data_IF_370272964802
#
_entry.id   IF_370272964802
#
_cell.length_a   1.000
_cell.length_b   1.000
_cell.length_c   1.000
_cell.angle_alpha   90.00
_cell.angle_beta   90.00
_cell.angle_gamma   90.00
#
_symmetry.space_group_name_H-M   'P 1'
#
loop_
_entity.id
_entity.type
_entity.pdbx_description
1 polymer ?
#
# COMPACT_ATOMS: atom_id res chain seq x y z
N UNK A 1 -18.35 -44.11 3.88
CA UNK A 1 -17.81 -43.29 4.92
C UNK A 1 -17.73 -42.20 3.78
N UNK A 2 -18.60 -40.69 3.09
CA UNK A 2 -18.05 -39.64 2.14
C UNK A 2 -17.70 -39.10 2.76
N UNK A 3 -16.45 -38.28 2.32
CA UNK A 3 -15.84 -37.06 3.17
C UNK A 3 -16.34 -35.93 2.69
N UNK A 4 -17.20 -35.52 3.59
CA UNK A 4 -18.13 -33.86 2.63
C UNK A 4 -17.28 -32.73 1.94
N UNK A 5 -17.82 -31.44 1.87
CA UNK A 5 -16.62 -31.00 0.91
C UNK A 5 -15.95 -29.89 1.43
N UNK A 6 -14.51 -30.53 1.67
CA UNK A 6 -13.51 -29.07 1.92
C UNK A 6 -12.90 -28.49 0.93
N UNK A 7 -13.48 -28.80 -0.31
CA UNK A 7 -12.93 -28.07 -1.30
C UNK A 7 -13.27 -27.14 -1.75
N UNK A 8 -14.31 -25.98 -0.62
CA UNK A 8 -14.34 -24.59 -1.35
C UNK A 8 -13.42 -24.02 -0.88
N UNK A 9 -12.00 -24.13 -1.01
CA UNK A 9 -10.93 -23.05 -0.25
C UNK A 9 -10.81 -22.27 -1.67
N UNK A 10 -11.12 -20.65 -1.59
CA UNK A 10 -11.05 -19.72 -2.75
C UNK A 10 -9.04 -19.46 -2.76
N UNK A 11 -8.55 -19.90 -4.05
CA UNK A 11 -7.51 -19.39 -3.91
C UNK A 11 -7.50 -17.91 -4.06
N UNK A 12 -6.72 -17.42 -3.11
CA UNK A 12 -6.14 -15.71 -2.84
C UNK A 12 -5.24 -15.41 -4.22
N UNK A 13 -5.68 -14.50 -5.28
CA UNK A 13 -4.48 -14.07 -5.44
C UNK A 13 -3.88 -12.59 -5.17
N UNK A 14 -2.78 -13.03 -4.25
CA UNK A 14 -2.46 -12.38 -3.51
C UNK A 14 -1.34 -10.88 -4.80
N UNK A 15 -1.56 -11.13 -5.72
CA UNK A 15 -0.87 -10.02 -6.84
C UNK A 15 -2.12 -9.19 -7.18
N UNK A 16 -3.26 -9.62 -7.19
CA UNK A 16 -4.32 -8.76 -7.55
C UNK A 16 -4.97 -7.99 -6.17
N UNK A 17 -4.76 -8.42 -5.28
CA UNK A 17 -4.81 -7.20 -3.82
C UNK A 17 -3.95 -6.35 -3.83
N UNK A 18 -2.49 -6.68 -4.22
CA UNK A 18 -1.39 -5.72 -4.31
C UNK A 18 -1.65 -4.71 -5.07
N UNK A 19 -2.04 -4.86 -6.42
CA UNK A 19 -2.36 -4.79 -7.60
C UNK A 19 -3.43 -3.43 -7.16
N UNK A 20 -4.70 -3.76 -7.07
CA UNK A 20 -5.76 -3.07 -5.85
C UNK A 20 -5.61 -1.52 -5.14
N UNK A 21 -4.89 -2.36 -4.15
CA UNK A 21 -4.35 -1.52 -3.07
C UNK A 21 -3.23 -0.12 -3.33
N UNK A 22 -2.43 -0.39 -4.10
CA UNK A 22 -1.79 0.14 -4.95
C UNK A 22 -2.37 1.03 -5.68
N UNK A 23 -3.71 0.78 -6.40
CA UNK A 23 -4.36 1.51 -7.07
C UNK A 23 -5.17 2.26 -6.05
N UNK A 24 -5.84 1.82 -5.21
CA UNK A 24 -6.23 2.27 -4.39
C UNK A 24 -5.88 3.99 -3.21
N UNK A 25 -3.93 3.17 -2.87
CA UNK A 25 -3.72 4.31 -2.09
C UNK A 25 -2.96 5.80 -3.05
N UNK A 26 -2.91 5.22 -4.71
CA UNK A 26 -2.30 5.97 -5.49
C UNK A 26 -3.67 7.49 -5.36
N UNK A 27 -5.02 6.67 -5.69
CA UNK A 27 -6.37 7.27 -6.06
C UNK A 27 -6.71 8.49 -4.29
N UNK A 28 -6.24 7.42 -3.35
CA UNK A 28 -6.86 7.98 -2.31
C UNK A 28 -6.21 9.67 -1.68
N UNK A 29 -4.52 9.37 -2.35
CA UNK A 29 -3.87 10.28 -1.41
C UNK A 29 -2.87 10.96 -2.56
N UNK A 30 -3.05 11.14 -3.83
CA UNK A 30 -2.84 11.49 -4.84
C UNK A 30 -0.96 10.99 -5.22
N UNK A 31 -0.67 9.94 -5.23
CA UNK A 31 0.60 9.57 -4.82
C UNK A 31 0.97 8.20 -5.56
N UNK A 32 2.45 8.30 -5.99
CA UNK A 32 2.79 7.29 -7.20
C UNK A 32 2.68 6.01 -5.59
N UNK A 33 2.35 5.01 -6.06
CA UNK A 33 2.55 3.95 -4.94
C UNK A 33 2.63 2.48 -5.02
N UNK A 34 3.62 1.70 -4.84
CA UNK A 34 4.16 0.40 -5.12
C UNK A 34 3.70 -0.29 -4.17
N UNK A 35 3.94 -2.21 -4.15
CA UNK A 35 4.71 -3.07 -3.01
C UNK A 35 5.96 -3.45 -3.64
N UNK A 36 7.22 -3.49 -2.57
CA UNK A 36 8.60 -3.40 -3.26
C UNK A 36 8.41 -5.23 -2.75
N UNK A 37 8.69 -5.72 -3.52
CA UNK A 37 8.75 -7.36 -3.52
C UNK A 37 9.90 -8.07 -2.92
N UNK A 38 10.97 -7.46 -2.94
CA UNK A 38 11.86 -7.77 -2.02
C UNK A 38 12.31 -7.69 -0.76
N UNK A 39 11.63 -5.85 -0.29
CA UNK A 39 11.53 -5.72 1.01
C UNK A 39 9.98 -6.05 1.93
N UNK A 40 9.20 -6.44 0.89
CA UNK A 40 7.86 -6.82 1.51
C UNK A 40 6.52 -5.36 2.19
N UNK A 41 6.98 -4.69 1.72
CA UNK A 41 7.12 -3.08 2.07
C UNK A 41 5.99 -2.60 0.83
N UNK A 42 5.23 -1.64 1.61
CA UNK A 42 4.32 -0.73 0.75
C UNK A 42 5.20 0.78 0.99
N UNK A 43 5.30 1.29 -0.25
CA UNK A 43 6.10 2.44 -1.00
C UNK A 43 5.36 3.48 -1.24
N UNK A 44 5.55 4.68 -1.31
CA UNK A 44 4.81 6.00 -2.20
C UNK A 44 5.74 6.67 -2.44
N UNK A 45 5.61 7.30 -3.38
CA UNK A 45 6.47 8.68 -3.69
C UNK A 45 5.32 9.89 -3.92
N UNK A 46 5.61 10.72 -2.66
CA UNK A 46 4.88 11.90 -2.02
C UNK A 46 5.55 13.66 -2.86
N UNK A 47 4.54 13.95 -3.23
CA UNK A 47 5.01 15.17 -4.10
C UNK A 47 6.10 14.89 -5.20
N UNK A 48 6.49 13.75 -5.94
CA UNK A 48 7.66 13.59 -6.60
C UNK A 48 9.26 13.91 -5.85
N UNK A 49 8.82 13.85 -4.74
CA UNK A 49 10.53 14.42 -3.97
C UNK A 49 10.59 13.07 -2.70
N UNK A 50 9.68 13.00 -1.98
CA UNK A 50 9.85 12.46 -0.99
C UNK A 50 9.56 10.65 -0.93
N UNK A 51 10.16 9.92 -0.49
CA UNK A 51 10.24 8.54 -0.46
C UNK A 51 9.87 8.24 1.19
N UNK A 52 8.41 7.80 1.13
CA UNK A 52 8.00 6.64 2.41
C UNK A 52 7.49 5.04 2.30
N UNK A 53 8.39 4.39 3.17
CA UNK A 53 7.81 3.41 3.66
C UNK A 53 7.21 2.53 4.73
N UNK A 54 6.29 1.80 4.32
CA UNK A 54 5.77 0.87 5.68
C UNK A 54 5.42 -0.48 5.33
N UNK A 55 4.82 -1.15 6.12
CA UNK A 55 4.73 -2.94 6.31
C UNK A 55 3.42 -3.18 6.20
N UNK A 56 2.45 -2.26 6.30
CA UNK A 56 1.07 -2.47 5.85
C UNK A 56 0.59 -1.07 5.09
N UNK A 57 -0.84 -1.34 4.51
CA UNK A 57 -0.82 -0.38 3.67
C UNK A 57 -1.75 1.24 4.75
N UNK A 58 -2.11 0.50 5.50
CA UNK A 58 -2.72 1.76 6.25
C UNK A 58 -1.65 3.00 7.03
N UNK A 59 -0.47 2.16 7.49
CA UNK A 59 0.40 2.87 7.98
C UNK A 59 1.27 3.91 7.10
N UNK A 60 1.08 3.08 6.40
CA UNK A 60 1.72 4.14 4.62
C UNK A 60 1.06 5.26 4.85
N UNK A 61 -0.26 5.04 4.57
CA UNK A 61 -1.11 5.96 4.27
C UNK A 61 -0.99 7.24 5.38
N UNK A 62 -0.90 7.00 6.97
CA UNK A 62 -0.27 7.80 7.65
C UNK A 62 1.27 8.51 7.61
N UNK A 63 2.07 7.78 6.83
CA UNK A 63 3.72 8.15 6.84
C UNK A 63 3.48 9.35 5.50
N UNK A 64 2.29 8.81 4.51
CA UNK A 64 2.44 10.10 3.22
C UNK A 64 1.66 11.39 4.16
N UNK A 65 0.06 11.51 4.39
CA UNK A 65 0.12 12.53 5.65
C UNK A 65 1.47 13.40 6.04
N UNK A 66 1.83 12.82 7.02
CA UNK A 66 3.25 13.23 8.02
C UNK A 66 4.38 13.88 7.41
N UNK A 67 4.48 12.93 5.95
CA UNK A 67 5.43 14.03 4.98
C UNK A 67 5.07 15.20 4.35
N UNK A 68 3.43 15.13 3.70
CA UNK A 68 3.35 16.38 3.59
C UNK A 68 3.09 17.99 4.69
N UNK A 69 2.82 17.25 5.61
CA UNK A 69 2.96 18.24 6.85
C UNK A 69 4.44 18.58 7.35
N UNK A 70 4.96 17.88 6.86
CA UNK A 70 6.84 18.45 7.31
C UNK A 70 6.74 19.03 6.06
N UNK A 71 6.93 19.21 5.26
CA UNK A 71 6.79 19.86 3.67
C UNK A 71 6.60 21.01 3.77
N UNK A 72 5.13 21.37 3.88
CA UNK A 72 4.37 22.78 4.54
C UNK A 72 5.30 23.43 5.91
N UNK A 73 5.46 23.04 6.46
CA UNK A 73 6.33 23.58 7.64
C UNK A 73 7.72 23.87 7.51
N UNK A 74 8.20 23.72 6.59
CA UNK A 74 9.46 23.58 6.42
C UNK A 74 9.62 25.09 5.31
N UNK A 75 8.63 25.43 4.53
CA UNK A 75 7.90 26.68 3.50
C UNK A 75 7.34 28.16 3.75
N UNK A 76 7.44 27.55 5.58
CA UNK A 76 7.58 28.86 5.97
C UNK A 76 8.72 29.80 6.73
#
# INVERSE_FOLDING_TARGET
>A
MTLGPLEDTAVIDVRTIREDTTRALAQRYGVIAWFGHHTREWWALVDGRLLVGSRCPEQLGRAILAARTRTTAGSR
#
